data_IF_929526691016
#
_entry.id   IF_929526691016
#
_cell.length_a   1.000
_cell.length_b   1.000
_cell.length_c   1.000
_cell.angle_alpha   90.00
_cell.angle_beta   90.00
_cell.angle_gamma   90.00
#
_symmetry.space_group_name_H-M   'P 1'
#
loop_
_entity.id
_entity.type
_entity.pdbx_description
1 polymer ?
#
# COMPACT_ATOMS: atom_id res chain seq x y z
N UNK A 1 40.85 -7.93 22.02
CA UNK A 1 39.08 -6.89 22.68
C UNK A 1 38.15 -6.35 21.01
N UNK A 2 38.67 -6.82 19.59
CA UNK A 2 38.00 -6.70 19.00
C UNK A 2 36.18 -7.70 18.68
N UNK A 3 37.47 -8.57 18.72
CA UNK A 3 36.44 -10.22 18.43
C UNK A 3 35.46 -9.98 19.46
N UNK A 4 35.26 -9.61 20.42
CA UNK A 4 34.15 -9.61 21.39
C UNK A 4 33.50 -8.21 21.14
N UNK A 5 33.37 -7.73 20.77
CA UNK A 5 32.83 -6.06 20.07
C UNK A 5 32.00 -6.49 18.65
N UNK A 6 33.00 -7.32 17.79
CA UNK A 6 31.72 -7.75 16.26
C UNK A 6 30.89 -8.78 16.70
N UNK A 7 31.24 -9.68 17.69
CA UNK A 7 30.26 -10.41 18.00
C UNK A 7 28.50 -9.52 18.59
N UNK A 8 28.76 -8.87 19.16
CA UNK A 8 27.31 -8.42 19.39
C UNK A 8 27.00 -7.37 18.67
N UNK A 9 27.78 -6.55 17.50
CA UNK A 9 27.00 -6.26 16.12
C UNK A 9 26.79 -7.22 15.35
N UNK A 10 27.20 -8.35 15.11
CA UNK A 10 26.74 -9.58 14.18
C UNK A 10 24.86 -9.70 14.65
N UNK A 11 24.90 -9.64 16.73
CA UNK A 11 23.90 -10.54 17.10
C UNK A 11 22.58 -9.27 17.05
N UNK A 12 23.16 -7.92 17.22
CA UNK A 12 22.32 -6.95 17.00
C UNK A 12 22.02 -6.86 15.35
N UNK A 13 22.74 -7.01 14.60
CA UNK A 13 21.96 -6.96 12.83
C UNK A 13 20.68 -8.10 12.73
N UNK A 14 21.42 -9.19 13.35
CA UNK A 14 20.42 -10.39 13.40
C UNK A 14 18.77 -9.88 13.79
N UNK A 15 19.26 -9.39 15.35
CA UNK A 15 18.15 -9.22 15.75
C UNK A 15 16.96 -7.95 15.25
N UNK A 16 17.32 -6.75 14.60
CA UNK A 16 17.29 -5.96 13.92
C UNK A 16 16.25 -6.86 12.45
N UNK A 17 17.41 -7.71 11.50
CA UNK A 17 17.11 -8.51 10.62
C UNK A 17 15.23 -9.48 10.96
N UNK A 18 15.51 -9.98 11.92
CA UNK A 18 14.41 -10.72 12.80
C UNK A 18 13.08 -10.08 12.66
N UNK A 19 13.36 -8.51 13.23
CA UNK A 19 12.21 -7.79 13.45
C UNK A 19 11.67 -7.45 12.14
N UNK A 20 12.47 -7.16 11.11
CA UNK A 20 12.04 -6.74 9.58
C UNK A 20 10.88 -7.88 8.87
N UNK A 21 11.59 -8.91 9.81
CA UNK A 21 10.57 -10.26 8.64
C UNK A 21 9.42 -10.22 9.09
N UNK A 22 9.01 -10.13 10.66
CA UNK A 22 7.95 -10.02 11.05
C UNK A 22 7.09 -8.90 10.93
N UNK A 23 7.81 -7.81 10.52
CA UNK A 23 6.64 -7.08 10.03
C UNK A 23 6.71 -6.93 8.48
N UNK A 24 7.08 -7.33 7.96
CA UNK A 24 6.98 -7.88 6.72
C UNK A 24 5.65 -8.46 6.54
N UNK A 25 5.74 -9.61 6.91
CA UNK A 25 5.18 -10.70 7.21
C UNK A 25 3.47 -10.27 7.57
N UNK A 26 3.38 -9.66 8.70
CA UNK A 26 2.36 -8.82 9.13
C UNK A 26 1.68 -8.05 8.31
N UNK A 27 2.38 -7.33 7.42
CA UNK A 27 1.74 -6.36 6.07
C UNK A 27 0.76 -7.43 4.99
N UNK A 28 1.89 -8.43 4.66
CA UNK A 28 1.54 -9.30 3.90
C UNK A 28 -0.07 -10.09 4.04
N UNK A 29 0.01 -10.34 4.99
CA UNK A 29 -1.30 -10.90 5.51
C UNK A 29 -2.26 -9.54 5.77
N UNK A 30 -2.03 -8.41 6.11
CA UNK A 30 -3.60 -7.54 6.11
C UNK A 30 -3.55 -7.72 3.97
N UNK A 31 -2.45 -7.26 3.34
CA UNK A 31 -2.87 -7.62 1.87
C UNK A 31 -3.51 -8.87 1.31
N UNK A 32 -3.09 -9.98 1.87
CA UNK A 32 -4.21 -11.14 1.14
C UNK A 32 -5.37 -10.62 1.58
N UNK A 33 -5.79 -10.58 2.80
CA UNK A 33 -6.88 -10.38 3.72
C UNK A 33 -8.21 -9.29 2.71
N UNK A 34 -6.87 -8.17 2.43
CA UNK A 34 -7.90 -7.38 2.18
C UNK A 34 -7.98 -7.79 0.57
N UNK A 35 -7.25 -8.33 -0.04
CA UNK A 35 -7.47 -8.60 -1.56
C UNK A 35 -8.89 -9.54 -1.65
N UNK A 36 -8.66 -10.45 -0.82
CA UNK A 36 -9.69 -11.24 -0.69
C UNK A 36 -11.02 -10.77 -0.40
N UNK A 37 -11.38 -9.84 0.40
CA UNK A 37 -12.51 -9.19 0.81
C UNK A 37 -12.60 -8.11 -0.58
N UNK A 38 -11.76 -7.44 -1.48
CA UNK A 38 -11.96 -6.95 -2.34
C UNK A 38 -12.46 -7.54 -3.39
N UNK A 39 -12.18 -8.78 -3.93
CA UNK A 39 -12.71 -9.49 -4.91
C UNK A 39 -14.18 -10.43 -4.29
N UNK A 40 -14.37 -10.35 -3.07
CA UNK A 40 -15.87 -10.49 -2.71
C UNK A 40 -16.72 -9.10 -2.27
N UNK A 41 -16.18 -8.36 -3.26
CA UNK A 41 -16.79 -6.80 -3.37
C UNK A 41 -17.20 -5.85 -1.90
N UNK A 42 -16.55 -6.46 -0.41
CA UNK A 42 -16.63 -6.15 0.62
C UNK A 42 -15.30 -4.91 0.67
N UNK A 43 -15.69 -3.65 0.06
CA UNK A 43 -15.02 -2.85 0.11
C UNK A 43 -14.35 -2.14 1.20
N UNK A 44 -15.00 -1.77 2.05
CA UNK A 44 -14.93 -1.24 3.63
C UNK A 44 -14.13 -1.77 4.70
N UNK A 45 -14.18 -3.14 4.24
CA UNK A 45 -13.55 -4.15 4.96
C UNK A 45 -12.44 -3.96 4.05
N UNK A 46 -11.98 -3.89 2.96
CA UNK A 46 -11.05 -3.95 2.21
C UNK A 46 -9.87 -3.37 2.19
N UNK A 47 -10.82 -2.10 2.34
CA UNK A 47 -10.15 -0.33 2.80
C UNK A 47 -9.61 -0.42 4.39
N UNK A 48 -10.39 -1.36 5.30
CA UNK A 48 -9.78 -1.55 6.92
C UNK A 48 -8.39 -1.94 6.70
N UNK A 49 -8.26 -3.23 5.51
CA UNK A 49 -7.23 -4.40 5.98
C UNK A 49 -5.82 -3.78 5.19
N UNK A 50 -6.06 -2.89 4.29
CA UNK A 50 -5.17 -1.96 3.42
C UNK A 50 -4.31 -1.38 4.03
N UNK A 51 -5.51 -0.14 4.98
CA UNK A 51 -4.58 0.91 5.97
C UNK A 51 -3.67 0.15 7.16
N UNK A 52 -4.37 -0.74 7.55
CA UNK A 52 -3.29 -1.63 8.26
C UNK A 52 -2.46 -2.52 7.91
N UNK A 53 -2.37 -2.34 6.55
CA UNK A 53 -1.03 -2.38 5.86
C UNK A 53 0.12 -1.53 5.93
N UNK A 54 -0.60 -0.66 5.63
CA UNK A 54 0.27 0.81 5.54
C UNK A 54 0.83 1.13 6.97
N UNK A 55 -0.22 0.85 7.85
CA UNK A 55 0.61 1.28 9.46
C UNK A 55 1.45 0.05 9.58
N UNK A 56 1.47 -0.75 9.90
CA UNK A 56 2.67 -1.96 9.33
C UNK A 56 3.98 -1.19 8.25
N UNK A 57 3.88 -1.11 7.19
CA UNK A 57 4.93 -0.34 6.26
C UNK A 57 4.29 0.40 5.36
N UNK A 58 4.63 2.05 5.83
CA UNK A 58 3.67 3.14 5.05
C UNK A 58 4.62 3.04 4.19
N UNK A 59 5.42 2.62 3.20
CA UNK A 59 6.53 2.95 1.85
C UNK A 59 5.66 1.79 1.06
N UNK A 60 4.47 0.97 1.24
CA UNK A 60 4.36 0.02 0.49
C UNK A 60 3.49 0.55 -0.73
N UNK A 61 4.69 0.26 -1.72
CA UNK A 61 3.37 0.86 -3.29
C UNK A 61 2.30 0.02 -3.02
N UNK A 62 2.22 -1.66 -3.11
CA UNK A 62 1.02 -2.39 -3.33
C UNK A 62 0.27 -1.95 -2.15
N UNK A 63 0.17 -1.96 -1.34
CA UNK A 63 -1.00 -1.43 -0.27
C UNK A 63 -1.38 -0.59 -0.75
N UNK A 64 -1.08 0.72 -1.18
CA UNK A 64 -1.32 2.11 -1.50
C UNK A 64 -2.04 1.80 -2.89
N UNK A 65 -1.34 1.48 -3.67
CA UNK A 65 -2.66 0.72 -4.95
C UNK A 65 -3.50 0.10 -4.75
N UNK A 66 -3.49 -0.67 -4.02
CA UNK A 66 -5.25 -1.43 -3.94
C UNK A 66 -5.72 -1.04 -2.48
N UNK A 67 -5.31 0.07 -1.96
CA UNK A 67 -6.21 0.97 -0.82
C UNK A 67 -6.80 1.86 -2.26
N UNK A 68 -6.22 2.61 -3.16
CA UNK A 68 -6.50 3.39 -4.27
C UNK A 68 -7.85 2.48 -4.94
N UNK A 69 -7.31 1.31 -5.59
CA UNK A 69 -8.63 0.25 -6.18
C UNK A 69 -9.84 0.97 -5.24
N UNK A 70 -9.59 0.16 -4.11
CA UNK A 70 -10.73 -0.21 -3.56
C UNK A 70 -11.85 0.90 -3.08
N UNK A 71 -10.91 2.19 -2.57
CA UNK A 71 -11.37 4.00 -2.33
C UNK A 71 -12.37 4.00 -3.86
N UNK A 72 -11.98 3.96 -5.22
CA UNK A 72 -12.27 3.90 -6.31
C UNK A 72 -13.93 3.10 -6.63
N UNK A 73 -14.00 1.82 -6.14
CA UNK A 73 -14.91 0.87 -6.48
C UNK A 73 -15.85 1.57 -4.95
N UNK A 74 -15.74 2.45 -4.15
CA UNK A 74 -16.38 3.29 -3.12
C UNK A 74 -16.88 4.81 -3.44
N UNK A 75 -16.43 5.01 -5.30
CA UNK A 75 -16.54 6.12 -5.47
C UNK A 75 -15.93 7.16 -4.50
N UNK A 76 -14.98 7.12 -3.60
CA UNK A 76 -13.94 8.03 -3.01
C UNK A 76 -13.00 8.28 -3.89
N UNK A 77 -12.96 8.99 -5.47
CA UNK A 77 -12.02 8.87 -5.75
C UNK A 77 -11.18 9.72 -5.40
N UNK A 78 -11.41 10.82 -4.83
CA UNK A 78 -10.56 11.82 -4.38
C UNK A 78 -9.64 11.14 -3.44
N UNK A 79 -9.84 10.48 -2.22
CA UNK A 79 -8.73 10.33 -1.54
C UNK A 79 -8.22 8.57 -2.75
N UNK A 80 -8.98 8.32 -3.29
CA UNK A 80 -8.10 7.09 -4.32
C UNK A 80 -7.05 7.50 -5.18
N UNK A 81 -7.08 8.73 -6.15
CA UNK A 81 -6.39 9.73 -6.04
C UNK A 81 -5.22 9.77 -5.27
N UNK A 82 -5.48 10.49 -4.34
CA UNK A 82 -4.23 10.95 -3.37
C UNK A 82 -3.35 9.43 -2.95
N UNK A 83 -3.85 8.43 -2.83
CA UNK A 83 -3.28 6.97 -2.56
C UNK A 83 -2.40 6.48 -3.77
N UNK A 84 -2.66 6.79 -5.01
CA UNK A 84 -2.15 6.29 -6.52
C UNK A 84 -0.67 7.51 -6.54
N UNK A 85 -1.09 8.86 -6.32
CA UNK A 85 0.25 9.98 -5.79
C UNK A 85 1.07 9.40 -5.21
N UNK A 86 0.96 9.19 -3.87
CA UNK A 86 1.70 8.15 -2.97
C UNK A 86 2.17 6.93 -3.35
N UNK A 87 1.85 6.31 -3.82
CA UNK A 87 2.56 5.14 -4.29
C UNK A 87 3.34 5.77 -5.45
N UNK A 88 2.91 6.32 -6.69
CA UNK A 88 4.41 7.61 -7.21
C UNK A 88 5.45 7.82 -7.00
N UNK A 89 5.17 8.52 -5.67
CA UNK A 89 6.37 9.38 -5.38
C UNK A 89 7.18 8.39 -4.41
N UNK A 90 6.82 7.11 -3.92
CA UNK A 90 7.87 6.12 -3.66
C UNK A 90 8.34 5.24 -5.14
N UNK A 91 7.82 5.64 -5.76
CA UNK A 91 9.03 4.47 -6.95
C UNK A 91 9.37 5.78 -8.05
N UNK A 92 10.25 6.70 -7.35
CA UNK A 92 10.66 7.83 -8.28
C UNK A 92 11.52 7.51 -9.64
N UNK A 93 11.69 6.20 -9.45
CA UNK A 93 13.01 5.45 -10.32
C UNK A 93 12.35 5.56 -11.90
N UNK A 94 11.22 5.20 -11.83
CA UNK A 94 10.28 5.01 -13.05
C UNK A 94 9.15 5.14 -12.85
N UNK A 95 8.40 6.12 -13.72
CA UNK A 95 7.26 6.31 -13.88
C UNK A 95 6.14 5.36 -14.16
N UNK A 96 5.53 5.33 -13.41
CA UNK A 96 4.83 3.72 -13.78
C UNK A 96 3.31 4.23 -14.35
N UNK A 97 3.32 3.63 -15.78
CA UNK A 97 2.15 4.06 -16.38
C UNK A 97 0.80 3.00 -16.08
N UNK A 98 0.73 2.86 -15.19
CA UNK A 98 0.02 2.10 -14.35
C UNK A 98 -0.41 3.03 -13.59
N UNK A 99 -0.01 4.08 -12.89
CA UNK A 99 -0.35 4.56 -11.96
C UNK A 99 -1.16 6.06 -12.59
N UNK A 100 -0.58 6.37 -13.16
CA UNK A 100 -0.86 7.17 -14.57
C UNK A 100 -2.14 7.10 -15.09
N UNK A 101 -2.33 5.88 -15.97
CA UNK A 101 -3.79 5.21 -15.88
C UNK A 101 -5.15 5.22 -15.20
N UNK A 102 -4.43 4.47 -14.16
CA UNK A 102 -5.72 4.50 -13.07
C UNK A 102 -5.64 6.22 -12.22
N UNK A 103 -5.07 6.72 -12.37
CA UNK A 103 -5.44 8.39 -11.80
C UNK A 103 -6.36 8.99 -13.04
N UNK A 104 -6.09 8.95 -14.20
CA UNK A 104 -6.66 9.17 -15.33
C UNK A 104 -8.23 8.46 -15.29
N UNK A 105 -8.11 7.44 -15.38
CA UNK A 105 -9.75 6.51 -15.17
C UNK A 105 -10.39 7.05 -13.83
N UNK A 106 -9.85 7.36 -12.53
CA UNK A 106 -10.84 7.67 -11.39
C UNK A 106 -10.94 9.31 -12.18
N UNK A 107 -10.41 10.10 -12.56
CA UNK A 107 -10.82 11.47 -12.95
C UNK A 107 -11.84 11.38 -13.83
N UNK A 108 -11.67 10.71 -14.50
CA UNK A 108 -12.94 10.28 -16.00
C UNK A 108 -14.05 9.65 -15.03
N UNK A 109 -14.29 9.28 -14.55
CA UNK A 109 -15.17 8.30 -13.74
C UNK A 109 -16.01 8.94 -12.80
N UNK A 110 -15.30 9.77 -11.83
CA UNK A 110 -15.65 11.31 -11.37
C UNK A 110 -15.99 12.18 -11.88
N UNK A 111 -16.17 12.69 -13.51
CA UNK A 111 -16.22 13.64 -13.90
C UNK A 111 -17.20 13.35 -14.60
N UNK A 112 -17.34 11.95 -15.14
CA UNK A 112 -18.90 11.53 -15.84
C UNK A 112 -20.38 11.00 -14.45
N UNK A 113 -19.75 11.27 -13.32
CA UNK A 113 -20.65 11.19 -12.42
C UNK A 113 -21.29 12.76 -12.13
N UNK A 114 -20.37 13.76 -12.24
CA UNK A 114 -20.86 15.05 -11.66
C UNK A 114 -21.19 16.09 -12.99
N UNK A 115 -21.15 15.18 -14.34
CA UNK A 115 -21.94 15.56 -15.52
C UNK A 115 -23.17 14.90 -15.75
N UNK A 116 -23.87 13.88 -14.83
CA UNK A 116 -24.87 13.37 -14.41
C UNK A 116 -25.84 13.66 -14.23
N UNK A 117 -25.11 14.69 -12.36
CA UNK A 117 -26.21 14.91 -12.01
C UNK A 117 -26.69 16.94 -12.61
#
# INVERSE_FOLDING_TARGET
MYISSCKYILSAILLIFTINVAAQKAERDYIRKGNRLFNDSTFVEAEVNYRKALEVNPKSTVSMYNLGNTLSQQQKFKEAMEQYVAASNIEKDKPNKLIFTTIWECFFRRLKIMLKR
#
